data_IF_836761348217
#
_entry.id   IF_836761348217
#
_cell.length_a   1.000
_cell.length_b   1.000
_cell.length_c   1.000
_cell.angle_alpha   90.00
_cell.angle_beta   90.00
_cell.angle_gamma   90.00
#
_symmetry.space_group_name_H-M   'P 1'
#
loop_
_entity.id
_entity.type
_entity.pdbx_description
1 polymer ?
#
# COMPACT_ATOMS: atom_id res chain seq x y z
N UNK A 1 -9.13 12.76 3.69
CA UNK A 1 -8.40 13.78 4.60
C UNK A 1 -7.96 14.44 4.41
N UNK A 2 -7.37 15.45 4.39
CA UNK A 2 -6.26 16.44 4.16
C UNK A 2 -4.73 15.61 3.94
N UNK A 3 -4.24 16.64 3.25
CA UNK A 3 -2.40 15.99 3.36
C UNK A 3 -2.24 16.66 4.46
N UNK A 4 -1.36 15.88 5.23
CA UNK A 4 -0.86 16.47 6.23
C UNK A 4 0.64 17.64 5.63
N UNK A 5 1.13 18.34 7.02
CA UNK A 5 1.91 19.05 6.45
C UNK A 5 3.27 18.13 5.60
N UNK A 6 3.70 18.86 4.67
CA UNK A 6 5.09 17.81 4.05
C UNK A 6 6.39 18.49 5.13
N UNK A 7 6.81 17.56 5.67
CA UNK A 7 7.90 17.42 6.56
C UNK A 7 9.43 17.87 5.43
N UNK A 8 10.41 18.73 5.76
CA UNK A 8 11.19 18.72 5.35
C UNK A 8 12.39 17.56 5.62
N UNK A 9 13.32 17.72 4.64
CA UNK A 9 14.35 16.29 4.71
C UNK A 9 14.24 16.30 6.09
N UNK A 10 14.59 14.94 6.69
CA UNK A 10 15.28 14.17 7.67
C UNK A 10 16.75 14.72 7.97
N UNK A 11 16.87 15.25 9.60
CA UNK A 11 18.43 15.51 9.72
C UNK A 11 19.27 14.29 9.82
N UNK A 12 18.59 13.46 10.44
CA UNK A 12 19.41 12.50 10.77
C UNK A 12 18.69 10.81 10.59
N UNK A 13 19.48 9.80 9.69
CA UNK A 13 19.03 8.52 9.28
C UNK A 13 17.84 7.85 9.98
N UNK A 14 18.15 8.06 11.93
CA UNK A 14 17.22 7.65 12.56
C UNK A 14 15.58 8.29 13.18
N UNK A 15 16.07 9.50 12.54
CA UNK A 15 14.34 10.15 12.18
C UNK A 15 13.67 10.36 11.47
N UNK A 16 14.02 9.92 9.83
CA UNK A 16 14.14 9.44 9.22
C UNK A 16 13.65 7.81 8.59
N UNK A 17 14.08 7.09 9.74
CA UNK A 17 13.82 5.78 9.65
C UNK A 17 12.23 5.72 10.69
N UNK A 18 12.52 6.06 11.70
CA UNK A 18 10.83 6.40 12.40
C UNK A 18 9.80 7.01 11.63
N UNK A 19 9.83 7.97 10.87
CA UNK A 19 8.86 8.16 10.08
C UNK A 19 8.49 7.41 8.64
N UNK A 20 9.26 6.97 8.07
CA UNK A 20 9.06 5.75 7.26
C UNK A 20 8.53 4.91 7.82
N UNK A 21 8.57 4.02 9.36
CA UNK A 21 7.98 2.65 9.97
C UNK A 21 6.48 3.40 10.52
N UNK A 22 6.29 4.62 11.38
CA UNK A 22 5.33 5.14 11.88
C UNK A 22 4.22 5.59 11.37
N UNK A 23 4.81 6.61 9.78
CA UNK A 23 3.75 7.28 9.34
C UNK A 23 3.34 6.80 7.79
N UNK A 24 4.15 5.46 7.48
CA UNK A 24 4.37 5.33 6.34
C UNK A 24 3.93 3.68 6.57
N UNK A 25 4.87 2.90 7.00
CA UNK A 25 5.05 1.50 7.14
C UNK A 25 3.66 1.05 7.86
N UNK A 26 3.03 1.25 9.27
CA UNK A 26 2.43 0.42 9.88
C UNK A 26 0.86 1.13 9.55
N UNK A 27 0.47 2.21 8.88
CA UNK A 27 -0.84 2.53 7.83
C UNK A 27 -0.75 1.89 6.48
N UNK A 28 0.25 1.47 6.08
CA UNK A 28 0.13 1.13 4.60
C UNK A 28 0.03 -0.40 4.64
N UNK A 29 0.38 -1.07 6.00
CA UNK A 29 0.08 -2.32 6.47
C UNK A 29 -1.12 -2.73 6.52
N UNK A 30 -2.04 -2.07 6.85
CA UNK A 30 -3.82 -2.12 7.25
C UNK A 30 -4.51 -2.35 5.89
N UNK A 31 -3.90 -1.33 4.85
CA UNK A 31 -4.46 -0.93 3.39
C UNK A 31 -3.77 -2.21 2.66
N UNK A 32 -2.66 -3.12 2.51
CA UNK A 32 -2.34 -4.19 1.62
C UNK A 32 -2.76 -5.31 2.29
N UNK A 33 -3.49 -5.29 3.32
CA UNK A 33 -4.04 -6.64 3.89
C UNK A 33 -5.33 -6.79 3.03
N UNK A 34 -6.00 -5.95 2.92
CA UNK A 34 -7.18 -5.64 2.41
C UNK A 34 -7.07 -6.21 0.47
N UNK A 35 -5.61 -5.89 0.33
CA UNK A 35 -5.62 -5.66 -1.08
C UNK A 35 -5.49 -7.49 -1.47
N UNK A 36 -4.05 -7.86 -0.17
CA UNK A 36 -4.29 -10.03 0.08
C UNK A 36 -5.38 -10.35 0.06
N UNK A 37 -6.48 -10.14 1.13
CA UNK A 37 -7.56 -10.21 0.91
C UNK A 37 -8.63 -10.50 0.50
N UNK A 38 -8.39 -9.49 -0.54
CA UNK A 38 -9.37 -9.60 -1.89
C UNK A 38 -10.11 -10.74 -2.46
N UNK A 39 -9.18 -11.55 -2.99
CA UNK A 39 -9.29 -12.90 -3.36
C UNK A 39 -9.71 -13.52 -2.28
N UNK A 40 -10.09 -13.67 -1.04
CA UNK A 40 -10.62 -14.63 -0.24
C UNK A 40 -12.46 -14.94 -0.58
N UNK A 41 -12.48 -15.91 -0.61
CA UNK A 41 -13.68 -16.11 -0.71
C UNK A 41 -14.93 -15.92 0.06
N UNK A 42 -14.82 -15.54 1.87
CA UNK A 42 -14.86 -14.92 2.27
C UNK A 42 -15.57 -13.56 2.18
N UNK A 43 -14.16 -12.87 1.66
CA UNK A 43 -14.28 -11.37 1.32
C UNK A 43 -15.51 -11.08 -0.14
N UNK A 44 -15.01 -12.14 -0.53
CA UNK A 44 -15.76 -12.54 -1.86
C UNK A 44 -17.55 -12.07 -1.56
N UNK A 45 -17.92 -13.11 -0.77
CA UNK A 45 -19.03 -13.20 -0.42
C UNK A 45 -19.61 -11.87 0.22
N UNK A 46 -19.06 -11.59 0.96
CA UNK A 46 -19.32 -10.18 1.57
C UNK A 46 -19.43 -9.16 0.57
N UNK A 47 -18.74 -8.77 -0.11
CA UNK A 47 -19.04 -8.16 -1.80
C UNK A 47 -20.13 -8.12 -2.13
N UNK A 48 -20.50 -9.45 -2.25
CA UNK A 48 -21.31 -10.17 -3.53
C UNK A 48 -22.86 -9.88 -2.40
N UNK A 49 -22.83 -10.06 -0.94
CA UNK A 49 -23.67 -9.81 -0.33
C UNK A 49 -24.26 -8.30 -0.12
N UNK A 50 -23.03 -7.57 -0.70
CA UNK A 50 -23.55 -6.10 -0.25
C UNK A 50 -23.04 -5.71 1.07
N UNK A 51 -22.71 -6.64 1.65
CA UNK A 51 -22.11 -5.97 3.40
C UNK A 51 -21.89 -4.81 3.67
N UNK A 52 -22.38 -4.11 4.01
CA UNK A 52 -22.04 -2.32 3.95
C UNK A 52 -20.62 -1.96 4.94
N UNK A 53 -20.53 -2.77 5.93
CA UNK A 53 -19.04 -2.84 6.85
C UNK A 53 -18.36 -3.29 6.02
N UNK A 54 -18.02 -4.35 4.88
CA UNK A 54 -17.23 -4.80 3.98
C UNK A 54 -16.61 -4.14 2.66
N UNK A 55 -17.68 -3.24 2.10
CA UNK A 55 -17.68 -2.05 1.28
C UNK A 55 -17.14 -0.96 1.50
N UNK A 56 -17.37 -0.27 3.46
CA UNK A 56 -17.34 0.67 3.50
C UNK A 56 -15.57 0.50 4.08
N UNK A 57 -15.07 -0.66 4.21
CA UNK A 57 -13.49 -0.55 4.87
C UNK A 57 -12.95 -0.61 3.61
N UNK A 58 -13.35 -1.55 2.44
CA UNK A 58 -13.09 -1.80 1.24
C UNK A 58 -12.66 -0.39 0.54
N UNK A 59 -13.81 0.08 0.42
CA UNK A 59 -13.62 1.60 -0.25
C UNK A 59 -12.40 2.48 0.50
N UNK A 60 -12.50 2.84 2.21
CA UNK A 60 -11.64 3.49 2.37
C UNK A 60 -10.19 2.88 2.43
N UNK A 61 -9.99 1.56 2.77
CA UNK A 61 -8.72 1.51 2.43
C UNK A 61 -7.98 1.37 1.29
N UNK A 62 -8.71 1.58 -0.31
CA UNK A 62 -8.78 1.39 -1.53
C UNK A 62 -8.09 3.23 -1.76
N UNK A 63 -8.93 3.75 -0.86
CA UNK A 63 -8.85 4.98 -1.07
C UNK A 63 -7.73 5.80 -0.36
N UNK A 64 -7.62 5.54 0.72
CA UNK A 64 -5.59 5.41 1.92
C UNK A 64 -4.59 4.59 0.36
N UNK A 65 -4.88 3.39 0.04
CA UNK A 65 -3.94 2.96 -0.66
C UNK A 65 -3.55 3.77 -2.14
N UNK A 66 -4.86 4.36 -2.72
CA UNK A 66 -4.41 5.14 -3.93
C UNK A 66 -3.86 6.50 -3.67
N UNK A 67 -3.73 6.81 -2.40
CA UNK A 67 -2.91 7.79 -2.19
C UNK A 67 -1.15 7.31 -1.13
N UNK A 68 -0.38 6.24 -1.69
CA UNK A 68 0.46 5.92 -0.85
C UNK A 68 1.33 6.82 -1.23
N UNK A 69 1.83 7.32 -2.43
CA UNK A 69 2.94 8.31 -2.88
C UNK A 69 2.57 9.14 -2.22
N UNK A 70 1.66 10.02 -1.88
CA UNK A 70 1.05 11.36 -1.20
C UNK A 70 1.92 10.98 0.54
N UNK A 71 1.85 9.87 1.01
CA UNK A 71 2.26 9.79 2.51
C UNK A 71 3.67 9.53 2.47
N UNK A 72 4.52 8.84 1.40
CA UNK A 72 6.04 8.67 1.59
C UNK A 72 6.68 10.63 0.93
N UNK A 73 5.54 11.68 -0.02
CA UNK A 73 5.83 13.05 0.14
C UNK A 73 5.68 13.68 1.33
N UNK A 74 4.91 13.48 2.63
CA UNK A 74 4.78 13.62 3.87
C UNK A 74 5.99 13.61 4.63
N UNK A 75 6.46 11.94 4.80
CA UNK A 75 7.56 11.88 5.13
C UNK A 75 8.68 12.45 5.37
N UNK A 76 9.21 13.33 4.21
CA UNK A 76 10.23 14.32 3.21
C UNK A 76 11.33 13.09 3.09
N UNK A 77 12.02 13.62 2.34
CA UNK A 77 13.94 12.75 2.04
C UNK A 77 14.47 12.20 2.90
N UNK A 78 15.06 11.32 2.46
CA UNK A 78 16.56 11.05 3.45
C UNK A 78 17.03 11.92 3.39
N UNK A 79 17.85 11.65 4.81
CA UNK A 79 18.97 12.91 4.84
C UNK A 79 20.38 12.42 4.45
N UNK A 80 20.68 13.55 4.00
CA UNK A 80 22.39 13.37 2.92
C UNK A 80 22.38 12.53 1.51
N UNK A 81 23.29 11.92 1.51
CA UNK A 81 23.50 11.38 0.15
C UNK A 81 23.99 9.48 0.50
N UNK A 82 22.92 8.95 1.78
CA UNK A 82 23.33 7.69 2.02
C UNK A 82 22.37 7.03 0.80
N UNK A 83 23.38 6.33 -0.18
CA UNK A 83 23.09 5.45 -1.43
C UNK A 83 21.60 4.69 -0.59
N UNK A 84 22.19 3.80 -0.04
CA UNK A 84 20.83 3.00 0.68
C UNK A 84 19.56 3.26 1.39
N UNK A 85 19.72 4.58 2.03
CA UNK A 85 18.16 5.31 1.94
C UNK A 85 17.53 5.83 1.19
N UNK A 86 18.21 6.72 0.04
CA UNK A 86 17.82 7.06 -1.62
C UNK A 86 17.32 5.81 -2.18
N UNK A 87 18.10 4.47 -1.82
CA UNK A 87 17.23 3.43 -2.45
C UNK A 87 15.43 2.60 -2.12
N UNK A 88 15.92 3.24 -0.63
CA UNK A 88 14.60 2.82 -0.28
C UNK A 88 13.65 3.59 -0.03
N UNK A 89 14.09 4.78 -0.20
CA UNK A 89 13.09 5.81 -0.85
C UNK A 89 12.31 5.81 -2.24
N UNK A 90 13.60 5.56 -3.17
CA UNK A 90 13.03 5.33 -4.82
C UNK A 90 11.73 4.11 -4.96
N UNK A 91 12.54 2.84 -3.95
CA UNK A 91 11.64 1.56 -4.53
C UNK A 91 10.35 1.78 -3.74
N UNK A 92 10.39 2.40 -2.47
CA UNK A 92 8.74 2.77 -2.09
C UNK A 92 7.96 3.53 -2.61
N UNK A 93 8.36 4.28 -3.51
CA UNK A 93 7.96 5.06 -4.46
C UNK A 93 6.86 4.65 -5.50
N UNK A 94 8.22 3.25 -6.18
CA UNK A 94 7.96 2.96 -6.98
C UNK A 94 7.04 1.73 -6.68
N UNK A 95 7.07 0.93 -5.77
CA UNK A 95 5.80 0.43 -5.03
C UNK A 95 4.59 1.06 -4.76
N UNK A 96 4.29 2.45 -4.70
CA UNK A 96 3.57 2.98 -4.42
C UNK A 96 2.51 3.41 -5.45
N UNK A 97 3.40 3.52 -6.56
CA UNK A 97 2.77 4.14 -8.13
C UNK A 97 2.18 2.91 -8.58
N UNK A 98 2.80 1.71 -8.38
CA UNK A 98 1.76 0.27 -8.59
C UNK A 98 0.94 0.36 -8.03
N UNK A 99 0.96 0.17 -6.29
CA UNK A 99 -0.28 -0.28 -6.08
C UNK A 99 -1.47 0.81 -6.34
N UNK A 100 -1.00 2.25 -6.45
CA UNK A 100 -2.51 3.18 -6.26
C UNK A 100 -2.90 2.91 -7.73
N UNK A 101 -2.63 1.49 -9.06
CA UNK A 101 -3.11 1.32 -9.91
C UNK A 101 -3.81 0.17 -9.45
N UNK A 102 -3.10 -0.58 -8.56
CA UNK A 102 -3.94 -1.98 -7.96
C UNK A 102 -4.94 -1.15 -7.52
N UNK A 103 -4.79 -0.22 -5.93
CA UNK A 103 -6.09 0.29 -5.43
C UNK A 103 -6.80 0.76 -6.27
N UNK A 104 -7.24 2.18 -7.42
CA UNK A 104 -7.77 2.25 -8.12
C UNK A 104 -8.99 0.99 -9.00
N UNK A 105 -8.36 0.10 -9.48
CA UNK A 105 -8.34 -1.01 -10.11
C UNK A 105 -9.75 -1.90 -9.26
N UNK A 106 -9.18 -2.13 -8.47
CA UNK A 106 -10.20 -2.56 -7.22
C UNK A 106 -11.17 -1.78 -6.69
N UNK A 107 -11.01 -0.75 -6.53
CA UNK A 107 -11.85 0.15 -6.12
C UNK A 107 -13.11 0.20 -7.05
N UNK A 108 -12.79 0.11 -8.67
CA UNK A 108 -13.47 0.19 -9.45
C UNK A 108 -14.35 -1.38 -9.43
N UNK A 109 -13.76 -2.04 -9.68
CA UNK A 109 -14.12 -3.82 -9.38
C UNK A 109 -15.09 -4.07 -8.72
N UNK A 110 -14.92 -3.77 -7.07
CA UNK A 110 -16.18 -3.34 -5.80
C UNK A 110 -17.64 -3.38 -6.18
N UNK A 111 -18.00 -2.30 -7.25
CA UNK A 111 -19.19 -2.60 -7.19
C UNK A 111 -20.07 -3.12 -8.35
N UNK A 112 -19.21 -3.70 -9.59
CA UNK A 112 -19.34 -5.00 -10.36
C UNK A 112 -19.12 -5.97 -9.75
N UNK A 113 -18.66 -6.57 -8.69
CA UNK A 113 -18.75 -7.69 -7.78
C UNK A 113 -20.16 -7.71 -6.58
N UNK A 114 -20.21 -6.50 -6.26
CA UNK A 114 -20.80 -6.27 -5.60
C UNK A 114 -22.72 -5.99 -6.26
N UNK A 115 -22.67 -6.04 -7.88
CA UNK A 115 -23.89 -6.24 -8.52
C UNK A 115 -24.99 -7.35 -8.16
N UNK A 116 -24.94 -8.42 -7.77
CA UNK A 116 -24.82 -10.04 -7.67
C UNK A 116 -26.07 -10.30 -8.86
N UNK A 117 -25.30 -9.97 -10.61
CA UNK A 117 -25.48 -9.95 -11.77
C UNK A 117 -24.11 -11.04 -12.12
N UNK A 118 -24.27 -11.90 -12.66
CA UNK A 118 -23.29 -13.03 -13.40
C UNK A 118 -22.60 -12.42 -14.62
N UNK A 119 -22.78 -11.19 -15.04
CA UNK A 119 -22.45 -10.64 -16.44
C UNK A 119 -21.61 -9.92 -16.09
N UNK A 120 -21.72 -8.89 -15.34
CA UNK A 120 -21.59 -7.92 -14.31
C UNK A 120 -20.32 -8.39 -13.59
N UNK A 121 -20.40 -9.30 -12.67
CA UNK A 121 -19.27 -10.00 -12.10
C UNK A 121 -18.62 -10.16 -12.83
N UNK A 122 -18.32 -11.02 -14.04
CA UNK A 122 -17.23 -11.36 -14.53
C UNK A 122 -16.39 -10.09 -14.89
N UNK A 123 -16.89 -8.78 -15.50
CA UNK A 123 -16.35 -7.89 -15.73
C UNK A 123 -15.58 -7.53 -14.60
N UNK A 124 -16.21 -7.35 -13.14
CA UNK A 124 -15.48 -7.17 -12.15
C UNK A 124 -13.90 -8.31 -12.07
N UNK A 125 -14.74 -9.43 -11.97
CA UNK A 125 -13.43 -10.18 -11.98
C UNK A 125 -12.32 -10.43 -13.19
N UNK A 126 -12.91 -9.92 -14.09
CA UNK A 126 -11.51 -9.38 -15.43
C UNK A 126 -10.68 -8.49 -15.25
N UNK A 127 -11.36 -7.12 -14.58
CA UNK A 127 -10.34 -6.65 -13.94
C UNK A 127 -9.48 -6.76 -13.12
N UNK A 128 -9.68 -7.26 -11.82
CA UNK A 128 -8.88 -7.87 -10.95
C UNK A 128 -7.96 -8.89 -11.32
N UNK A 129 -8.07 -9.73 -12.43
CA UNK A 129 -6.76 -10.82 -13.30
C UNK A 129 -6.12 -9.28 -13.88
N UNK A 130 -6.37 -8.46 -14.81
CA UNK A 130 -5.87 -7.74 -15.50
C UNK A 130 -4.60 -6.95 -14.83
N UNK A 131 -4.83 -6.93 -13.47
CA UNK A 131 -4.12 -6.06 -12.40
C UNK A 131 -2.98 -6.81 -11.36
N UNK A 132 -2.75 -7.84 -11.89
CA UNK A 132 -2.37 -8.81 -11.31
C UNK A 132 -0.43 -8.35 -11.65
N UNK A 133 -0.03 -8.01 -12.77
CA UNK A 133 1.03 -8.05 -12.74
C UNK A 133 1.96 -6.57 -12.44
N UNK A 134 0.67 -5.67 -11.90
CA UNK A 134 1.22 -4.46 -11.13
C UNK A 134 0.95 -4.58 -9.67
N UNK A 135 0.35 -5.65 -9.33
CA UNK A 135 0.20 -6.07 -7.79
C UNK A 135 1.06 -6.90 -7.28
N UNK A 136 1.82 -8.00 -8.53
CA UNK A 136 3.26 -8.22 -8.22
C UNK A 136 4.11 -7.62 -8.62
N UNK A 137 4.68 -6.88 -9.35
CA UNK A 137 5.71 -5.66 -8.87
C UNK A 137 5.73 -4.76 -7.81
N UNK A 138 4.38 -4.40 -7.92
CA UNK A 138 4.26 -3.85 -6.60
C UNK A 138 4.40 -4.45 -4.67
N UNK A 139 3.90 -5.83 -4.91
CA UNK A 139 4.32 -6.33 -3.87
C UNK A 139 5.84 -7.02 -3.62
N UNK A 140 6.94 -7.24 -5.07
CA UNK A 140 8.24 -7.62 -5.36
C UNK A 140 8.97 -6.03 -4.65
N UNK A 141 8.66 -5.16 -5.09
CA UNK A 141 9.78 -4.01 -5.01
C UNK A 141 9.21 -3.46 -3.27
N UNK A 142 8.14 -3.20 -2.89
CA UNK A 142 7.74 -2.60 -1.52
C UNK A 142 8.86 -4.13 -0.29
N UNK A 143 8.53 -5.41 -0.93
CA UNK A 143 9.37 -6.69 0.00
C UNK A 143 10.76 -6.24 -0.11
N UNK A 144 11.17 -5.96 -1.44
CA UNK A 144 12.82 -5.41 -1.38
C UNK A 144 13.30 -4.23 -0.81
N UNK A 145 12.59 -3.23 -0.92
CA UNK A 145 12.60 -1.86 0.35
C UNK A 145 12.70 -2.26 1.49
N UNK A 146 11.73 -3.04 2.22
CA UNK A 146 11.44 -3.93 3.29
C UNK A 146 12.63 -4.39 3.85
N UNK A 147 13.30 -5.46 3.20
CA UNK A 147 14.22 -6.42 2.98
C UNK A 147 16.06 -5.67 3.18
N UNK A 148 15.33 -4.35 2.18
CA UNK A 148 16.42 -3.49 2.65
C UNK A 148 16.83 -2.71 3.89
N UNK A 149 15.46 -2.72 4.29
CA UNK A 149 15.49 -1.35 5.59
C UNK A 149 15.48 -2.49 6.99
N UNK A 150 15.16 -3.40 6.95
CA UNK A 150 15.19 -4.07 8.05
C UNK A 150 16.75 -4.66 8.34
N UNK A 151 17.66 -4.63 7.09
CA UNK A 151 19.10 -4.98 7.54
C UNK A 151 19.84 -4.01 7.91
N UNK A 152 19.07 -2.52 8.17
CA UNK A 152 19.41 -1.02 8.78
C UNK A 152 19.38 -1.17 10.01
N UNK A 153 20.42 -1.22 10.96
CA UNK A 153 20.28 -1.11 12.46
C UNK A 153 19.00 0.38 12.70
N UNK A 154 19.19 1.42 12.11
CA UNK A 154 18.53 2.55 12.23
C UNK A 154 16.51 2.18 12.56
N UNK A 155 16.11 1.37 11.40
CA UNK A 155 15.16 0.68 10.97
C UNK A 155 14.90 -0.07 12.23
N UNK A 156 15.71 -0.96 12.59
CA UNK A 156 15.43 -2.01 13.75
C UNK A 156 15.38 -1.17 15.09
N UNK A 157 16.01 -0.39 15.22
CA UNK A 157 15.46 1.30 16.74
C UNK A 157 14.14 1.51 16.16
N UNK A 158 13.91 1.74 15.23
CA UNK A 158 12.37 2.33 15.02
C UNK A 158 11.71 1.67 14.87
N UNK A 159 11.89 -0.21 15.11
CA UNK A 159 10.79 -0.50 15.58
C UNK A 159 10.23 -1.71 14.42
N UNK A 160 10.99 -1.53 12.91
CA UNK A 160 10.80 -2.95 12.41
C UNK A 160 11.67 -3.49 12.26
N UNK A 161 10.52 -4.92 12.32
CA UNK A 161 11.20 -6.33 12.68
C UNK A 161 11.51 -7.08 11.23
N UNK A 162 12.30 -8.21 11.55
CA UNK A 162 13.03 -8.66 10.73
C UNK A 162 11.70 -9.71 10.29
N UNK A 163 11.53 -9.45 9.29
CA UNK A 163 10.17 -10.55 8.09
C UNK A 163 10.65 -11.92 8.35
N UNK A 164 9.83 -12.85 9.19
CA UNK A 164 10.07 -14.11 9.23
C UNK A 164 9.86 -15.05 8.10
#
# INVERSE_FOLDING_TARGET
MPIGPVLPAAQTPAEWADRVVNIFLRPINTDLNVVTNFNNPQIRLFIASQNPTTLRIIKKRMNDLKRCSNKLVQIGPPPGDNAKLKRIDEDFHKACDDYEVVADTLQRATPFLASGRTDVMAEGEKMIRDVKDESGRAANTFADAIRTAQNMPVFQRAGLKPSV
#
